data_IF_651717004394
#
_entry.id   IF_651717004394
#
_cell.length_a   1.000
_cell.length_b   1.000
_cell.length_c   1.000
_cell.angle_alpha   90.00
_cell.angle_beta   90.00
_cell.angle_gamma   90.00
#
_symmetry.space_group_name_H-M   'P 1'
#
loop_
_entity.id
_entity.type
_entity.pdbx_description
1 polymer ?
#
# COMPACT_ATOMS: atom_id res chain seq x y z
N UNK A 1 -18.11 6.98 -9.14
CA UNK A 1 -17.19 7.68 -8.34
C UNK A 1 -16.22 6.77 -7.86
N UNK A 2 -15.29 7.26 -6.87
CA UNK A 2 -13.76 6.01 -6.30
C UNK A 2 -14.59 6.57 -4.69
N UNK A 3 -14.58 5.53 -4.22
CA UNK A 3 -14.67 5.62 -2.61
C UNK A 3 -13.57 4.85 -2.46
N UNK A 4 -12.70 6.06 -1.52
CA UNK A 4 -11.45 5.83 -0.46
C UNK A 4 -11.97 5.69 0.76
N UNK A 5 -11.80 4.41 0.96
CA UNK A 5 -11.24 4.03 2.44
C UNK A 5 -10.42 4.61 2.79
N UNK A 6 -9.99 5.20 4.36
CA UNK A 6 -8.98 5.68 4.83
C UNK A 6 -9.11 5.21 6.60
N UNK A 7 -8.32 4.41 6.87
CA UNK A 7 -8.16 4.09 8.31
C UNK A 7 -6.83 4.44 8.81
N UNK A 8 -6.68 4.85 9.81
CA UNK A 8 -5.97 5.52 10.84
C UNK A 8 -5.31 4.19 12.02
N UNK A 9 -4.17 4.07 11.56
CA UNK A 9 -3.77 3.03 12.46
C UNK A 9 -3.05 3.56 13.24
N UNK A 10 -3.04 3.62 14.86
CA UNK A 10 -1.87 3.63 15.60
C UNK A 10 -1.79 2.63 16.90
N UNK A 11 -2.80 2.28 17.46
CA UNK A 11 -2.92 1.48 18.29
C UNK A 11 -3.44 -0.26 18.07
N UNK A 12 -4.47 -0.19 17.47
CA UNK A 12 -4.95 -1.95 17.54
C UNK A 12 -4.79 -2.50 16.04
N UNK A 13 -3.97 -3.41 15.60
CA UNK A 13 -4.34 -4.05 14.36
C UNK A 13 -5.43 -4.52 13.98
N UNK A 14 -6.18 -5.28 14.89
CA UNK A 14 -7.45 -6.16 14.90
C UNK A 14 -8.55 -4.76 14.30
N UNK A 15 -8.39 -4.11 15.13
CA UNK A 15 -9.31 -2.67 14.95
C UNK A 15 -9.33 -2.21 12.92
N UNK A 16 -8.01 -2.55 12.65
CA UNK A 16 -8.48 -1.83 11.42
C UNK A 16 -8.73 -2.77 10.57
N UNK A 17 -8.33 -4.06 10.68
CA UNK A 17 -9.30 -4.99 9.64
C UNK A 17 -10.64 -4.86 10.06
N UNK A 18 -11.17 -4.99 11.40
CA UNK A 18 -12.70 -4.42 11.65
C UNK A 18 -13.17 -3.31 11.02
N UNK A 19 -12.53 -2.08 11.09
CA UNK A 19 -13.05 -1.51 10.71
C UNK A 19 -12.80 -1.25 8.67
N UNK A 20 -12.17 -1.86 8.32
CA UNK A 20 -11.95 -2.65 6.68
C UNK A 20 -13.08 -3.18 6.56
N UNK A 21 -13.71 -4.27 7.18
CA UNK A 21 -14.83 -5.29 7.09
C UNK A 21 -16.08 -4.15 7.28
N UNK A 22 -16.15 -3.79 8.51
CA UNK A 22 -17.29 -2.55 8.68
C UNK A 22 -17.91 -1.51 7.15
N UNK A 23 -16.59 -1.29 6.66
CA UNK A 23 -16.65 -0.29 5.48
C UNK A 23 -17.36 -1.11 4.44
N UNK A 24 -16.81 -2.31 3.93
CA UNK A 24 -17.76 -3.23 2.80
C UNK A 24 -18.98 -3.66 3.57
N UNK A 25 -19.35 -3.58 4.52
CA UNK A 25 -20.60 -4.08 5.15
C UNK A 25 -21.84 -2.56 4.92
N UNK A 26 -21.34 -1.44 5.03
CA UNK A 26 -21.57 -0.11 5.08
C UNK A 26 -22.35 -0.34 3.24
N UNK A 27 -21.23 -0.54 2.79
CA UNK A 27 -21.07 -0.20 1.31
C UNK A 27 -22.41 -1.20 0.98
N UNK A 28 -22.32 -2.34 1.10
CA UNK A 28 -23.45 -3.17 0.78
C UNK A 28 -25.30 -2.92 1.13
N UNK A 29 -25.05 -2.13 2.12
CA UNK A 29 -26.51 -2.06 3.07
C UNK A 29 -26.45 -0.08 1.87
N UNK A 30 -25.74 0.55 2.09
CA UNK A 30 -25.93 1.20 1.00
C UNK A 30 -26.49 1.26 -0.69
N UNK A 31 -25.72 -0.20 -1.35
CA UNK A 31 -25.90 -0.64 -2.27
C UNK A 31 -27.91 -1.26 -2.35
N UNK A 32 -27.55 -1.60 -1.25
CA UNK A 32 -29.37 -2.19 -1.45
C UNK A 32 -30.41 -1.27 -1.39
N UNK A 33 -29.93 0.08 -0.59
CA UNK A 33 -31.38 1.16 -0.47
C UNK A 33 -31.07 1.61 -1.71
N UNK A 34 -30.11 2.39 -2.16
CA UNK A 34 -30.13 2.81 -4.01
C UNK A 34 -30.46 1.75 -4.64
N UNK A 35 -30.89 0.29 -4.82
CA UNK A 35 -31.00 -0.25 -5.87
C UNK A 35 -32.40 0.04 -5.47
N UNK A 36 -33.49 -0.30 -3.66
CA UNK A 36 -34.76 0.05 -3.70
C UNK A 36 -35.36 1.49 -4.08
N UNK A 37 -34.76 2.65 -4.38
CA UNK A 37 -35.11 4.19 -4.23
C UNK A 37 -35.04 3.42 -6.01
N UNK A 38 -34.01 3.08 -6.87
CA UNK A 38 -34.10 3.24 -7.96
C UNK A 38 -35.86 2.58 -8.60
N UNK A 39 -35.96 1.16 -7.84
CA UNK A 39 -37.52 0.79 -8.42
C UNK A 39 -38.07 1.40 -8.00
N UNK A 40 -38.14 2.08 -6.90
CA UNK A 40 -39.43 3.13 -6.73
C UNK A 40 -39.92 3.96 -7.31
N UNK A 41 -38.50 4.64 -7.87
CA UNK A 41 -38.39 5.53 -9.46
C UNK A 41 -38.65 4.88 -10.77
N UNK A 42 -39.06 3.81 -10.94
CA UNK A 42 -39.50 3.20 -11.89
C UNK A 42 -38.11 2.36 -12.68
N UNK A 43 -37.20 2.72 -12.52
CA UNK A 43 -35.75 2.42 -12.98
C UNK A 43 -35.12 1.08 -13.18
N UNK A 44 -35.26 0.60 -13.60
CA UNK A 44 -34.84 -1.22 -13.57
C UNK A 44 -33.24 -1.39 -13.86
N UNK A 45 -32.80 -1.90 -12.78
CA UNK A 45 -31.22 -1.83 -13.18
C UNK A 45 -30.48 -2.91 -11.58
N UNK A 46 -29.49 -3.13 -11.16
CA UNK A 46 -28.43 -3.61 -10.89
C UNK A 46 -27.22 -2.89 -10.43
N UNK A 47 -26.75 -2.36 -8.99
CA UNK A 47 -25.60 -1.63 -9.12
C UNK A 47 -24.40 -2.98 -8.64
N UNK A 48 -23.45 -2.58 -9.05
CA UNK A 48 -22.39 -3.94 -8.79
C UNK A 48 -21.27 -3.04 -8.05
N UNK A 49 -20.75 -3.49 -7.33
CA UNK A 49 -19.98 -2.93 -6.54
C UNK A 49 -18.36 -3.93 -6.23
N UNK A 50 -17.24 -3.21 -6.84
CA UNK A 50 -16.07 -3.98 -7.03
C UNK A 50 -14.89 -3.53 -6.07
N UNK A 51 -14.01 -4.34 -5.59
CA UNK A 51 -13.03 -3.98 -4.81
C UNK A 51 -11.88 -4.58 -5.28
N UNK A 52 -11.10 -3.02 -6.20
CA UNK A 52 -10.20 -4.27 -7.44
C UNK A 52 -8.96 -3.23 -6.81
N UNK A 53 -7.66 -3.56 -7.26
CA UNK A 53 -6.40 -2.97 -7.14
C UNK A 53 -6.58 -2.25 -8.46
N UNK A 54 -6.45 -3.02 -9.50
CA UNK A 54 -6.40 -2.58 -11.03
C UNK A 54 -7.64 -2.92 -11.83
N UNK A 55 -8.00 -2.32 -12.56
CA UNK A 55 -9.42 -2.71 -13.97
C UNK A 55 -8.51 -3.26 -15.26
N UNK A 56 -9.28 -3.89 -15.79
CA UNK A 56 -8.95 -4.78 -17.64
C UNK A 56 -8.84 -3.20 -18.53
N UNK A 57 -9.07 -2.27 -18.26
CA UNK A 57 -8.64 -1.07 -18.78
C UNK A 57 -7.10 -0.74 -18.37
N UNK A 58 -6.36 -0.49 -17.42
CA UNK A 58 -5.05 -0.45 -16.87
C UNK A 58 -5.34 0.41 -15.84
N UNK A 59 -6.16 0.78 -15.40
CA UNK A 59 -6.46 1.90 -14.26
C UNK A 59 -5.98 1.20 -13.24
N UNK A 60 -5.46 2.04 -12.03
CA UNK A 60 -4.87 1.55 -10.80
C UNK A 60 -5.96 2.14 -9.79
N UNK A 61 -6.57 1.79 -8.64
CA UNK A 61 -7.47 2.26 -7.68
C UNK A 61 -6.40 2.65 -6.52
N UNK A 62 -6.76 3.47 -5.18
CA UNK A 62 -5.76 2.96 -4.15
C UNK A 62 -6.11 1.69 -3.02
N UNK A 63 -4.80 1.93 -2.56
CA UNK A 63 -4.91 0.66 -1.43
C UNK A 63 -3.87 1.67 -0.03
N UNK A 64 -4.15 2.48 0.47
CA UNK A 64 -3.76 3.49 1.07
C UNK A 64 -3.61 3.13 2.67
N UNK A 65 -2.25 3.33 3.24
CA UNK A 65 -2.15 3.45 4.40
C UNK A 65 -2.15 4.22 5.60
N UNK A 66 -2.56 4.69 6.17
CA UNK A 66 -2.28 6.33 7.06
C UNK A 66 -1.90 5.72 8.10
N UNK A 67 -0.31 5.92 8.86
CA UNK A 67 -0.12 5.79 10.18
C UNK A 67 0.05 7.09 10.67
N UNK A 68 -0.04 6.84 12.13
CA UNK A 68 0.10 8.35 12.80
C UNK A 68 1.26 8.23 13.81
N UNK A 69 2.14 8.91 13.49
CA UNK A 69 3.37 8.74 13.99
C UNK A 69 3.68 10.15 15.09
N UNK A 70 5.41 10.29 15.37
CA UNK A 70 5.60 10.75 16.59
C UNK A 70 6.54 12.36 15.40
N UNK A 71 6.81 13.37 15.45
CA UNK A 71 7.34 14.93 14.46
C UNK A 71 8.74 14.24 15.42
N UNK A 72 8.73 13.90 16.72
CA UNK A 72 10.32 13.74 17.11
C UNK A 72 10.95 13.12 16.95
N UNK A 73 10.59 11.51 15.65
CA UNK A 73 11.19 10.80 15.11
C UNK A 73 11.83 11.58 13.58
N UNK A 74 12.40 11.39 13.06
CA UNK A 74 13.48 11.91 11.82
C UNK A 74 12.70 11.21 11.16
N UNK A 75 12.21 12.47 10.28
CA UNK A 75 11.18 11.83 9.06
C UNK A 75 11.58 11.00 7.89
N UNK A 76 13.56 11.89 7.82
CA UNK A 76 14.21 11.59 6.59
C UNK A 76 15.02 9.67 6.61
N UNK A 77 15.04 9.61 7.67
CA UNK A 77 15.62 8.48 8.40
C UNK A 77 14.48 7.56 8.11
N UNK A 78 13.57 7.72 8.67
CA UNK A 78 12.09 6.63 8.77
C UNK A 78 11.73 6.52 7.04
N UNK A 79 11.63 7.43 6.07
CA UNK A 79 11.56 6.93 4.71
C UNK A 79 12.42 6.18 4.16
N UNK A 80 14.12 6.53 4.14
CA UNK A 80 15.33 6.09 4.21
C UNK A 80 14.81 4.11 4.30
N UNK A 81 14.31 4.14 5.59
CA UNK A 81 14.06 2.77 6.28
C UNK A 81 13.14 1.98 5.38
N UNK A 82 11.98 2.98 5.26
CA UNK A 82 10.64 2.32 5.42
C UNK A 82 10.50 2.02 3.87
N UNK A 83 10.91 2.81 2.80
CA UNK A 83 11.24 2.48 1.31
C UNK A 83 11.62 1.08 0.79
N UNK A 84 12.42 0.47 1.11
CA UNK A 84 13.29 -0.97 0.87
C UNK A 84 12.41 -1.88 1.63
N UNK A 85 11.73 -1.50 2.40
CA UNK A 85 10.53 -2.50 3.46
C UNK A 85 9.53 -2.79 2.62
N UNK A 86 8.71 -1.37 2.03
CA UNK A 86 7.17 -1.20 1.07
C UNK A 86 7.42 -2.05 -0.32
N UNK A 87 9.00 -1.83 -0.37
CA UNK A 87 9.23 -2.03 -2.31
C UNK A 87 9.06 -3.74 -2.11
N UNK A 88 9.73 -4.07 -0.91
CA UNK A 88 10.46 -5.70 -1.10
C UNK A 88 8.68 -6.64 -0.20
N UNK A 89 8.66 -6.00 0.62
CA UNK A 89 7.23 -6.50 0.94
C UNK A 89 5.85 -7.16 0.42
N UNK A 90 5.86 -6.75 -0.95
CA UNK A 90 4.90 -7.91 -2.11
C UNK A 90 5.29 -9.09 -2.43
N UNK A 91 6.70 -9.40 -2.12
CA UNK A 91 6.42 -10.93 -1.98
C UNK A 91 6.08 -11.78 -1.34
N UNK A 92 5.20 -11.05 -0.34
CA UNK A 92 4.08 -11.98 0.54
C UNK A 92 3.03 -10.80 0.75
N UNK A 93 3.22 -9.58 0.63
CA UNK A 93 1.50 -8.85 0.61
C UNK A 93 1.22 -8.58 -0.81
N UNK A 94 1.64 -8.91 -1.98
CA UNK A 94 1.11 -8.69 -2.64
C UNK A 94 -0.08 -9.74 -3.60
N UNK A 95 -1.12 -8.82 -4.31
CA UNK A 95 -2.48 -9.84 -4.21
C UNK A 95 -2.31 -10.53 -5.79
N UNK A 96 -1.25 -10.54 -6.53
CA UNK A 96 -0.80 -10.85 -7.87
C UNK A 96 -1.75 -10.94 -9.03
N UNK A 97 -1.19 -10.86 -10.10
CA UNK A 97 -1.96 -10.61 -11.40
C UNK A 97 -1.69 -10.90 -12.22
N UNK A 98 -1.84 -11.84 -13.73
CA UNK A 98 -1.69 -11.91 -15.03
C UNK A 98 -1.54 -10.52 -15.75
N UNK A 99 -0.28 -10.22 -16.27
CA UNK A 99 -0.49 -9.27 -16.83
C UNK A 99 0.03 -9.75 -18.20
N UNK A 100 -0.77 -8.98 -19.44
CA UNK A 100 -1.08 -8.58 -20.59
C UNK A 100 0.26 -8.30 -20.84
N UNK A 101 1.75 -8.47 -22.23
CA UNK A 101 2.63 -7.61 -22.28
C UNK A 101 2.66 -7.97 -23.97
N UNK A 102 3.51 -7.03 -24.36
CA UNK A 102 3.93 -7.65 -26.01
C UNK A 102 4.56 -8.83 -26.11
N UNK A 103 5.17 -9.44 -25.06
CA UNK A 103 5.98 -10.94 -25.15
C UNK A 103 5.05 -12.14 -25.03
N UNK A 104 4.10 -11.50 -24.59
CA UNK A 104 2.82 -12.75 -23.75
C UNK A 104 1.93 -12.46 -22.46
N UNK A 105 1.56 -13.37 -21.75
CA UNK A 105 1.01 -13.17 -20.82
C UNK A 105 2.19 -13.57 -19.28
N UNK A 106 2.65 -12.52 -18.17
CA UNK A 106 3.69 -12.46 -17.27
C UNK A 106 2.74 -12.39 -15.89
N UNK A 107 3.30 -13.59 -15.20
CA UNK A 107 2.94 -13.36 -13.38
C UNK A 107 3.25 -12.22 -13.01
N UNK A 108 2.76 -11.63 -12.12
CA UNK A 108 3.06 -10.14 -11.20
C UNK A 108 2.92 -10.18 -9.92
N UNK A 109 3.89 -10.35 -9.12
CA UNK A 109 3.68 -10.35 -7.34
C UNK A 109 2.43 -9.38 -6.68
N UNK A 110 2.59 -8.26 -7.37
CA UNK A 110 1.70 -7.04 -7.24
C UNK A 110 1.49 -6.81 -8.23
N UNK A 111 -0.12 -6.31 -8.12
CA UNK A 111 -1.07 -5.87 -9.34
C UNK A 111 -0.91 -4.12 -9.29
N UNK A 112 -0.09 -3.12 -8.48
CA UNK A 112 -0.06 -2.05 -8.61
C UNK A 112 1.34 -1.38 -8.80
N UNK A 113 2.56 -2.51 -8.78
CA UNK A 113 3.90 -1.82 -8.76
C UNK A 113 4.15 -1.06 -10.28
N UNK A 114 3.66 -1.35 -10.94
CA UNK A 114 3.55 -0.90 -12.14
C UNK A 114 3.39 0.75 -12.34
N UNK A 115 2.16 0.88 -11.48
CA UNK A 115 1.71 2.18 -11.39
C UNK A 115 2.44 3.46 -10.45
N UNK A 116 3.64 2.62 -9.96
CA UNK A 116 4.43 3.68 -8.88
C UNK A 116 5.57 4.43 -9.72
N UNK A 117 5.45 5.39 -9.39
CA UNK A 117 6.99 6.42 -10.07
C UNK A 117 7.53 7.36 -9.08
N UNK A 118 7.39 7.42 -8.21
CA UNK A 118 8.33 8.04 -7.27
C UNK A 118 8.43 7.34 -6.16
N UNK A 119 9.77 7.51 -5.51
CA UNK A 119 9.81 7.12 -4.10
C UNK A 119 8.97 7.81 -2.98
N UNK A 120 9.15 9.09 -2.90
CA UNK A 120 8.52 10.25 -1.97
C UNK A 120 7.72 11.42 -2.62
N UNK A 121 6.95 11.60 -2.55
CA UNK A 121 6.73 12.81 -2.96
C UNK A 121 5.16 13.58 -2.29
N UNK A 122 5.72 14.72 -2.04
CA UNK A 122 4.08 15.79 -1.84
C UNK A 122 2.73 15.50 -3.31
N UNK A 123 3.48 15.12 -4.21
CA UNK A 123 2.39 15.27 -5.55
C UNK A 123 1.14 14.36 -5.34
N UNK A 124 0.01 14.50 -5.31
CA UNK A 124 -1.02 13.50 -5.12
C UNK A 124 -1.84 13.03 -6.66
N UNK A 125 -1.64 13.88 -7.43
CA UNK A 125 -2.58 13.57 -8.85
C UNK A 125 -1.56 13.14 -10.39
N UNK A 126 -0.73 13.33 -10.13
CA UNK A 126 0.20 12.51 -11.92
C UNK A 126 1.24 11.70 -11.33
N UNK A 127 2.01 11.59 -9.83
CA UNK A 127 3.05 10.97 -9.44
C UNK A 127 2.24 10.02 -8.03
N UNK A 128 2.43 8.52 -8.51
CA UNK A 128 1.82 7.99 -7.48
C UNK A 128 3.41 7.82 -6.62
N UNK A 129 3.44 8.03 -5.78
CA UNK A 129 4.95 7.76 -5.10
C UNK A 129 4.48 6.94 -3.90
N UNK A 130 5.78 6.05 -3.57
CA UNK A 130 5.74 4.73 -2.50
C UNK A 130 5.28 5.88 -0.98
N UNK A 131 5.92 6.72 -0.96
CA UNK A 131 4.92 7.59 0.31
C UNK A 131 5.30 8.85 -0.48
N UNK A 132 3.68 9.33 0.30
CA UNK A 132 3.19 10.63 -0.20
C UNK A 132 3.49 11.63 1.03
N UNK A 133 4.19 12.76 1.02
CA UNK A 133 5.28 13.26 2.79
C UNK A 133 4.37 14.70 2.92
N UNK A 134 3.12 14.16 2.39
CA UNK A 134 1.76 15.85 2.32
C UNK A 134 1.22 15.15 4.09
N UNK A 135 1.74 16.43 4.30
CA UNK A 135 1.43 15.74 6.13
C UNK A 135 -0.05 16.95 6.62
N UNK A 136 -0.73 15.47 6.82
CA UNK A 136 -2.66 16.40 6.89
C UNK A 136 -3.00 15.32 8.28
N UNK A 137 -2.43 15.37 9.49
CA UNK A 137 -2.18 14.13 10.51
C UNK A 137 -4.09 13.77 11.27
N UNK A 138 -5.13 14.69 10.70
CA UNK A 138 -5.82 14.60 11.36
C UNK A 138 -6.13 14.26 12.63
N UNK A 139 -5.09 14.67 13.83
CA UNK A 139 -4.59 14.89 15.00
C UNK A 139 -3.91 16.13 15.39
N UNK A 140 -3.66 16.23 16.55
CA UNK A 140 -2.89 17.42 17.50
C UNK A 140 -1.38 17.33 16.49
N UNK A 141 -1.50 17.97 15.10
CA UNK A 141 -0.27 18.66 13.96
C UNK A 141 1.05 18.77 15.06
N UNK A 142 1.14 19.26 16.05
CA UNK A 142 2.79 19.64 17.20
C UNK A 142 3.27 18.51 17.30
N UNK A 143 2.49 17.74 17.83
CA UNK A 143 2.67 16.22 18.16
C UNK A 143 2.99 15.09 17.39
N UNK A 144 1.82 15.49 15.83
CA UNK A 144 1.80 14.05 15.12
C UNK A 144 1.85 14.51 13.80
N UNK A 145 2.63 13.57 12.98
CA UNK A 145 2.13 13.97 11.48
C UNK A 145 2.18 12.34 11.11
N UNK A 146 1.14 12.66 10.24
CA UNK A 146 0.71 11.24 9.08
C UNK A 146 1.34 11.09 8.27
N UNK A 147 2.08 9.50 8.31
CA UNK A 147 2.64 8.87 7.39
C UNK A 147 1.72 8.09 6.55
N UNK A 148 1.79 8.56 5.20
CA UNK A 148 1.07 8.08 4.65
C UNK A 148 1.69 7.04 3.13
N UNK A 149 1.07 6.20 3.35
CA UNK A 149 1.94 5.01 2.29
C UNK A 149 0.50 4.21 1.10
N UNK A 150 1.47 4.43 -0.13
CA UNK A 150 0.36 4.86 -1.28
C UNK A 150 1.10 3.60 -1.97
N UNK A 151 2.09 3.20 -2.02
CA UNK A 151 2.23 1.42 -2.31
C UNK A 151 1.85 0.43 -1.51
N UNK A 152 1.52 -0.99 -2.77
CA UNK A 152 1.03 -1.97 -2.09
C UNK A 152 -0.61 -2.19 -2.42
N UNK A 153 -0.89 -3.14 -2.73
CA UNK A 153 -2.06 -3.64 -2.76
C UNK A 153 -3.38 -4.04 -1.98
N UNK A 154 -4.46 -3.86 -2.13
CA UNK A 154 -5.40 -4.37 -1.14
C UNK A 154 -5.65 -5.63 -1.51
N UNK A 155 -5.18 -6.28 -0.23
CA UNK A 155 -5.41 -7.88 0.24
C UNK A 155 -7.11 -8.47 0.62
N UNK A 156 -8.01 -9.17 0.17
CA UNK A 156 -9.20 -10.06 0.46
C UNK A 156 -9.10 -10.79 1.60
N UNK A 157 -7.66 -11.05 1.89
CA UNK A 157 -7.50 -12.25 3.05
C UNK A 157 -7.81 -10.75 4.29
N UNK A 158 -8.45 -11.15 5.59
CA UNK A 158 -8.17 -10.38 6.79
C UNK A 158 -6.77 -10.92 7.31
N UNK A 159 -6.54 -11.98 7.16
CA UNK A 159 -4.73 -12.45 7.62
C UNK A 159 -3.76 -11.09 6.86
N UNK A 160 -3.79 -11.36 5.69
CA UNK A 160 -3.10 -10.72 4.80
C UNK A 160 -2.71 -9.26 5.45
N UNK A 161 -4.56 -8.64 5.74
CA UNK A 161 -4.51 -7.29 5.98
C UNK A 161 -3.65 -6.83 7.39
N UNK A 162 -4.07 -8.02 8.22
CA UNK A 162 -3.45 -8.03 9.16
C UNK A 162 -1.79 -8.28 9.58
N UNK A 163 -1.42 -8.94 8.91
CA UNK A 163 0.13 -8.87 8.88
C UNK A 163 0.57 -8.07 8.12
N UNK A 164 0.04 -7.36 7.08
CA UNK A 164 0.75 -6.26 6.25
C UNK A 164 0.73 -4.67 7.27
N UNK A 165 -0.21 -4.77 7.89
CA UNK A 165 -0.28 -3.29 8.95
C UNK A 165 -0.01 -3.88 10.12
N UNK A 166 0.01 -4.96 10.58
CA UNK A 166 0.73 -5.30 11.71
C UNK A 166 2.48 -5.47 11.43
N UNK A 167 3.15 -5.88 10.90
CA UNK A 167 4.51 -5.70 10.56
C UNK A 167 4.74 -3.90 9.99
N UNK A 168 4.09 -3.67 9.42
CA UNK A 168 4.44 -2.13 8.84
C UNK A 168 4.32 -1.01 10.71
N UNK A 169 3.49 -1.40 11.77
CA UNK A 169 3.54 -1.37 13.12
C UNK A 169 4.48 -1.29 14.04
N UNK A 170 5.04 -2.87 13.63
CA UNK A 170 6.40 -2.95 14.29
C UNK A 170 7.20 -2.41 14.12
N UNK A 171 7.50 -2.41 12.80
CA UNK A 171 8.68 -1.58 11.98
C UNK A 171 8.92 0.10 12.63
N UNK A 172 7.45 0.44 12.78
CA UNK A 172 7.56 1.96 13.00
C UNK A 172 7.82 2.04 14.48
N UNK A 173 6.94 1.48 15.34
CA UNK A 173 7.70 1.06 16.70
C UNK A 173 9.29 0.98 17.00
N UNK A 174 9.50 0.26 16.40
CA UNK A 174 11.19 0.03 16.49
C UNK A 174 11.98 1.52 15.46
N UNK A 175 11.54 2.19 15.07
CA UNK A 175 12.01 3.33 14.59
C UNK A 175 11.64 4.23 15.55
N UNK A 176 10.23 4.76 16.07
CA UNK A 176 10.23 5.25 17.23
C UNK A 176 10.78 4.96 18.67
N UNK A 177 11.49 3.56 18.89
CA UNK A 177 12.51 3.34 19.54
C UNK A 177 14.07 3.57 19.65
N UNK A 178 14.23 4.37 17.99
CA UNK A 178 15.27 4.49 17.47
C UNK A 178 16.51 3.37 17.86
N UNK A 179 15.94 2.26 17.09
CA UNK A 179 16.23 1.23 16.64
C UNK A 179 17.05 1.65 15.22
N UNK A 180 18.49 0.74 15.16
CA UNK A 180 19.40 1.35 14.15
C UNK A 180 19.62 0.20 13.44
N UNK A 181 18.99 0.23 12.66
CA UNK A 181 19.07 -0.58 11.23
C UNK A 181 19.95 -0.85 10.33
N UNK A 182 20.30 -1.78 9.80
CA UNK A 182 21.17 -1.49 8.51
C UNK A 182 21.12 -0.86 7.48
N UNK A 183 21.85 -0.21 6.78
CA UNK A 183 21.55 0.85 5.58
C UNK A 183 21.15 -0.42 4.16
N UNK A 184 19.60 -0.45 4.03
CA UNK A 184 19.16 -1.17 2.96
C UNK A 184 18.90 -0.12 1.77
N UNK A 185 19.23 1.54 1.59
CA UNK A 185 18.76 2.13 1.12
C UNK A 185 19.00 1.84 -0.29
N UNK A 186 17.66 1.94 -1.36
CA UNK A 186 18.17 0.91 -2.73
C UNK A 186 18.51 2.06 -3.69
N UNK A 187 19.15 2.10 -4.74
CA UNK A 187 19.49 3.11 -5.85
C UNK A 187 18.34 3.43 -6.25
N UNK A 188 17.54 2.56 -6.95
CA UNK A 188 16.51 2.74 -7.41
C UNK A 188 15.44 1.95 -7.41
N UNK A 189 14.44 2.70 -6.14
CA UNK A 189 13.52 1.99 -5.50
C UNK A 189 12.37 1.83 -6.93
N UNK A 190 12.20 2.75 -7.84
CA UNK A 190 10.92 2.27 -8.48
C UNK A 190 11.03 1.58 -9.39
N UNK A 191 12.41 0.89 -10.39
CA UNK A 191 13.08 -0.07 -10.63
C UNK A 191 12.92 -1.87 -9.99
N UNK A 192 13.65 -0.95 -8.64
CA UNK A 192 13.30 -2.12 -8.06
C UNK A 192 12.15 -2.74 -7.53
N UNK A 193 10.85 -1.99 -7.34
CA UNK A 193 9.52 -2.50 -6.91
C UNK A 193 9.00 -3.51 -8.20
N UNK A 194 9.41 -3.36 -9.23
CA UNK A 194 9.05 -3.45 -10.71
C UNK A 194 9.53 -5.27 -11.17
N UNK A 195 11.45 -4.73 -10.76
CA UNK A 195 11.98 -5.69 -10.51
C UNK A 195 11.59 -7.07 -9.97
N UNK A 196 11.34 -6.79 -8.93
CA UNK A 196 11.07 -7.93 -7.69
C UNK A 196 9.24 -8.41 -8.06
N UNK A 197 8.58 -7.11 -8.38
CA UNK A 197 7.00 -8.28 -8.56
C UNK A 197 7.05 -8.82 -9.98
N UNK A 198 8.00 -9.15 -10.82
CA UNK A 198 7.99 -10.31 -11.47
C UNK A 198 8.97 -11.42 -11.52
N UNK A 199 9.68 -11.45 -10.29
CA UNK A 199 10.02 -12.64 -9.64
C UNK A 199 10.17 -13.27 -9.13
N UNK A 200 9.24 -14.30 -9.98
CA UNK A 200 8.10 -15.75 -8.64
C UNK A 200 9.21 -16.30 -8.25
N UNK A 201 10.78 -16.34 -7.55
CA UNK A 201 11.56 -16.77 -7.40
C UNK A 201 11.89 -16.03 -6.07
N UNK A 202 11.47 -15.24 -6.12
CA UNK A 202 11.81 -13.59 -4.72
C UNK A 202 13.55 -13.32 -4.49
N UNK A 203 14.38 -14.26 -5.69
CA UNK A 203 15.63 -14.02 -5.30
C UNK A 203 16.59 -13.16 -6.17
N UNK A 204 15.89 -12.38 -6.75
CA UNK A 204 16.42 -11.32 -7.80
C UNK A 204 17.53 -10.38 -7.30
N UNK A 205 18.56 -10.69 -7.41
CA UNK A 205 19.27 -9.48 -6.94
C UNK A 205 19.08 -7.50 -6.97
N UNK A 206 18.75 -6.89 -6.20
CA UNK A 206 18.40 -5.40 -6.53
C UNK A 206 19.54 -4.97 -5.98
N UNK A 207 20.19 -3.72 -5.99
CA UNK A 207 21.49 -2.41 -6.49
C UNK A 207 20.71 -1.88 -4.57
N UNK A 208 21.87 -1.95 -3.83
CA UNK A 208 21.62 -0.97 -2.89
C UNK A 208 22.42 0.35 -3.25
N UNK A 209 22.01 1.59 -2.48
CA UNK A 209 22.82 2.65 -3.06
C UNK A 209 24.65 2.80 -2.70
N UNK A 210 25.03 1.77 -1.86
CA UNK A 210 26.26 1.59 -1.26
C UNK A 210 26.72 0.70 -2.55
N UNK A 211 25.90 0.24 -3.21
CA UNK A 211 26.77 -0.87 -4.67
C UNK A 211 26.41 -2.38 -4.39
N UNK A 212 26.01 -2.42 -2.75
CA UNK A 212 25.60 -3.74 -2.25
C UNK A 212 24.62 -4.37 -3.39
N UNK A 213 24.36 -5.46 -3.56
CA UNK A 213 23.27 -6.49 -4.01
C UNK A 213 22.36 -7.66 -3.10
N UNK A 214 21.36 -7.68 -2.89
CA UNK A 214 20.22 -7.98 -2.26
C UNK A 214 18.98 -8.49 -2.91
N UNK A 215 18.52 -9.54 -2.37
CA UNK A 215 17.20 -10.51 -3.17
C UNK A 215 16.25 -9.29 -2.13
N UNK A 216 15.18 -9.60 -2.55
CA UNK A 216 13.79 -9.23 -1.52
C UNK A 216 13.75 -9.91 -0.43
N UNK A 217 14.42 -11.89 -0.46
CA UNK A 217 14.22 -12.22 0.93
C UNK A 217 15.40 -11.88 1.89
N UNK A 218 16.88 -11.33 1.34
CA UNK A 218 17.51 -10.91 1.88
C UNK A 218 17.26 -10.07 2.59
N UNK A 219 16.36 -8.79 2.53
CA UNK A 219 16.20 -7.54 2.57
C UNK A 219 14.65 -7.65 3.85
N UNK A 220 13.73 -8.60 3.66
CA UNK A 220 12.81 -8.96 4.88
C UNK A 220 12.86 -9.78 5.82
N UNK A 221 14.18 -10.89 5.55
CA UNK A 221 15.41 -11.17 6.40
C UNK A 221 15.81 -10.14 7.78
#
# INVERSE_FOLDING_TARGET
GKLILVNIVRTSRSMAVADDRAGERILEGLVESAEQRLAEEGIRGQIYLYRNNTDSAGNSYGCHENYLISRATDFQRMIDTLIPFLVTRQIWAGAGKLLQTSRGTVYSLAQRAEHIWEGSSSATTRSRPIINTRDEPHADAERYRRLHVIAGDSNMSEYMTYVKIGSMVALLQMLEDEVVFRDLTLENPIRAIREISHDMTCRRKIRLANGRELSALDIQW
#
